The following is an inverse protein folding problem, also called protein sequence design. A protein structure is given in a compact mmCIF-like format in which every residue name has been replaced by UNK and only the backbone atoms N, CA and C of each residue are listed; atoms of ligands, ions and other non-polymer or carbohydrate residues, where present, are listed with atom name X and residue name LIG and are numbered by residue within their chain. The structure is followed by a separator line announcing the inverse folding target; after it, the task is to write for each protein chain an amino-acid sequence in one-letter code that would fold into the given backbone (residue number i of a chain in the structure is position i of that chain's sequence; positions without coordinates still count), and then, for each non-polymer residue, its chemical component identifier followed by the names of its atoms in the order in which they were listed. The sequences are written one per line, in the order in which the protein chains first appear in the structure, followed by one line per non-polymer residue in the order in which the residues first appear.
data_IF_128438236667
#
_entry.id   IF_128438236667
#
_cell.length_a   1.000
_cell.length_b   1.000
_cell.length_c   1.000
_cell.angle_alpha   90.00
_cell.angle_beta   90.00
_cell.angle_gamma   90.00
#
_symmetry.space_group_name_H-M   'P 1'
#
loop_
_entity.id
_entity.type
_entity.pdbx_description
1 polymer ?
#
# COMPACT_ATOMS: atom_id res chain seq x y z
N UNK A 1 10.49 11.14 5.38
CA UNK A 1 10.85 9.99 4.97
C UNK A 1 12.27 9.20 4.98
N UNK A 2 13.47 10.15 4.02
CA UNK A 2 14.70 9.46 4.28
C UNK A 2 15.16 9.05 5.17
N UNK A 3 15.36 9.61 6.33
CA UNK A 3 15.67 9.56 7.76
C UNK A 3 14.96 8.56 8.55
N UNK A 4 13.71 7.99 8.02
CA UNK A 4 13.08 6.69 8.33
C UNK A 4 13.34 5.73 7.78
N UNK A 5 13.71 5.56 6.42
CA UNK A 5 14.03 4.27 5.78
C UNK A 5 15.64 4.03 6.12
N UNK A 6 16.31 4.98 6.30
CA UNK A 6 18.00 4.53 6.98
C UNK A 6 17.45 4.14 8.61
N UNK A 7 16.64 4.68 9.47
CA UNK A 7 16.63 3.94 10.27
C UNK A 7 16.08 2.37 10.94
N UNK A 8 15.25 2.38 9.51
CA UNK A 8 14.20 0.98 9.57
C UNK A 8 15.21 0.22 8.82
N UNK A 9 16.75 0.57 7.92
CA UNK A 9 17.35 -0.47 8.20
C UNK A 9 18.43 -0.85 8.73
N UNK A 10 18.70 -0.14 9.92
CA UNK A 10 19.42 -0.02 10.42
C UNK A 10 18.65 -1.10 11.77
N UNK A 11 17.16 -1.13 11.56
CA UNK A 11 16.64 -2.03 12.96
C UNK A 11 16.88 -3.22 12.52
N UNK A 12 16.22 -3.05 11.54
CA UNK A 12 16.06 -4.41 10.72
C UNK A 12 17.76 -5.35 9.61
N UNK A 13 18.23 -4.52 10.01
CA UNK A 13 20.03 -4.76 9.91
C UNK A 13 20.40 -4.24 8.33
N UNK A 14 21.10 -3.64 7.90
CA UNK A 14 21.84 -3.27 6.65
C UNK A 14 21.99 -4.27 5.71
N UNK A 15 22.58 -5.86 6.30
CA UNK A 15 22.34 -6.87 5.30
C UNK A 15 21.35 -7.12 4.92
N UNK A 16 20.03 -7.15 5.53
CA UNK A 16 18.81 -7.25 5.05
C UNK A 16 17.99 -7.05 4.97
N UNK A 17 18.19 -5.44 4.26
CA UNK A 17 17.38 -4.51 3.49
C UNK A 17 17.69 -4.19 2.26
N UNK A 18 16.98 -4.36 1.09
CA UNK A 18 17.66 -3.18 0.09
C UNK A 18 16.65 -2.56 0.08
N UNK A 19 17.08 -0.67 -0.90
CA UNK A 19 16.32 0.24 -0.49
C UNK A 19 16.24 0.47 -1.86
N UNK A 20 15.11 0.80 -2.70
CA UNK A 20 14.95 0.73 -4.41
C UNK A 20 14.08 1.80 -4.33
N UNK A 21 14.44 2.98 -5.03
CA UNK A 21 13.74 3.91 -5.30
C UNK A 21 13.94 4.51 -6.34
N UNK A 22 12.56 4.70 -7.86
CA UNK A 22 12.44 5.48 -8.67
C UNK A 22 11.79 6.63 -8.56
N UNK A 23 12.51 8.33 -8.63
CA UNK A 23 11.99 8.90 -8.60
C UNK A 23 11.98 10.01 -10.11
N UNK A 24 10.43 10.33 -10.42
CA UNK A 24 10.20 10.90 -11.61
C UNK A 24 9.76 12.40 -11.68
N UNK A 25 11.02 13.69 -12.19
CA UNK A 25 10.33 14.52 -12.70
C UNK A 25 10.05 15.36 -11.67
N UNK A 26 10.12 15.41 -10.32
CA UNK A 26 10.17 16.31 -9.02
C UNK A 26 10.92 17.27 -9.08
N UNK A 27 9.82 18.86 -9.06
CA UNK A 27 10.17 20.09 -9.22
C UNK A 27 10.92 20.99 -8.26
N UNK A 28 10.87 20.42 -7.08
CA UNK A 28 10.93 20.55 -5.90
C UNK A 28 12.82 19.98 -5.17
N UNK A 29 13.35 20.02 -3.90
CA UNK A 29 14.39 19.49 -3.33
C UNK A 29 14.31 18.02 -3.43
N UNK A 30 13.28 17.15 -3.65
CA UNK A 30 13.31 15.56 -3.88
C UNK A 30 14.53 15.19 -4.47
N UNK A 31 15.16 15.75 -5.56
CA UNK A 31 16.70 14.83 -6.28
C UNK A 31 17.73 15.05 -5.18
N UNK A 32 17.88 16.57 -5.07
CA UNK A 32 18.87 16.72 -3.91
C UNK A 32 18.73 15.91 -2.96
N UNK A 33 17.82 15.68 -2.37
CA UNK A 33 17.44 14.94 -0.72
C UNK A 33 18.11 13.46 -1.19
N UNK A 34 17.52 12.80 -2.42
CA UNK A 34 18.09 12.02 -2.70
C UNK A 34 19.27 11.48 -2.92
N UNK A 35 20.09 12.40 -3.89
CA UNK A 35 21.60 12.49 -3.72
C UNK A 35 22.52 12.69 -1.93
N UNK A 36 21.58 13.01 -1.35
CA UNK A 36 22.66 12.96 0.28
C UNK A 36 21.78 11.56 0.85
N UNK A 37 21.01 11.33 0.58
CA UNK A 37 20.07 9.98 1.13
C UNK A 37 21.05 8.54 0.21
N UNK A 38 21.55 8.52 -0.68
CA UNK A 38 22.44 8.01 -1.35
C UNK A 38 23.88 7.86 -0.79
N UNK A 39 24.51 8.80 -0.30
CA UNK A 39 25.87 8.75 0.13
C UNK A 39 25.64 8.49 1.68
N UNK A 40 24.74 8.39 2.53
CA UNK A 40 24.41 8.36 3.72
C UNK A 40 24.09 6.33 4.10
N UNK A 41 23.30 5.83 2.80
CA UNK A 41 23.46 4.69 2.57
C UNK A 41 24.50 4.04 2.24
N UNK A 42 25.61 4.44 1.15
CA UNK A 42 26.44 4.62 1.23
C UNK A 42 27.57 4.16 2.10
N UNK A 43 27.91 5.08 2.86
CA UNK A 43 28.18 5.27 4.01
C UNK A 43 27.70 3.82 5.46
N UNK A 44 27.22 3.56 5.05
CA UNK A 44 26.17 2.42 6.26
C UNK A 44 26.53 0.87 5.52
N UNK A 45 26.85 1.06 4.28
CA UNK A 45 26.78 -0.24 3.55
C UNK A 45 25.48 -0.73 3.19
N UNK A 46 24.70 0.01 2.78
CA UNK A 46 23.11 -0.36 3.02
C UNK A 46 22.79 -0.25 1.23
N UNK A 47 22.61 -1.36 1.10
CA UNK A 47 22.30 -2.35 -0.74
C UNK A 47 21.05 -1.11 -1.05
N UNK A 48 21.23 -0.59 -2.27
CA UNK A 48 20.44 0.47 -2.58
C UNK A 48 20.22 0.42 -4.02
N UNK A 49 19.16 0.87 -4.90
CA UNK A 49 18.92 1.57 -5.94
C UNK A 49 18.75 2.66 -6.01
N UNK A 50 18.62 4.26 -6.39
CA UNK A 50 18.40 5.14 -6.74
C UNK A 50 18.46 5.70 -8.05
N UNK A 51 17.65 5.81 -8.77
CA UNK A 51 17.17 6.22 -9.94
C UNK A 51 16.10 7.50 -10.15
N UNK A 52 17.30 9.05 -10.40
CA UNK A 52 15.98 9.54 -10.98
C UNK A 52 16.13 9.91 -12.34
N UNK A 53 15.12 10.50 -12.83
CA UNK A 53 14.02 10.59 -14.18
C UNK A 53 13.44 11.67 -14.25
N UNK A 54 14.32 12.51 -15.60
CA UNK A 54 13.83 13.75 -15.87
C UNK A 54 12.17 13.48 -16.36
N UNK A 55 11.51 12.48 -17.47
CA UNK A 55 10.99 12.40 -18.47
C UNK A 55 9.58 12.59 -17.63
N UNK A 56 8.84 13.10 -17.94
CA UNK A 56 7.44 13.46 -17.15
C UNK A 56 6.46 12.57 -18.42
N UNK A 57 5.68 12.20 -17.60
CA UNK A 57 4.11 11.74 -18.70
C UNK A 57 3.46 12.34 -19.83
N UNK A 58 4.29 11.57 -20.95
CA UNK A 58 3.67 12.28 -22.18
C UNK A 58 1.79 12.31 -21.87
N UNK A 59 1.23 13.59 -22.43
CA UNK A 59 -0.10 14.13 -22.15
C UNK A 59 -0.82 13.07 -22.64
N UNK A 60 -0.48 12.08 -24.24
CA UNK A 60 -1.44 11.08 -24.93
C UNK A 60 -1.45 9.89 -23.91
N UNK A 61 -0.27 9.60 -22.96
CA UNK A 61 -0.04 8.24 -22.58
C UNK A 61 -1.17 7.70 -21.47
N UNK A 62 -2.02 6.88 -21.06
CA UNK A 62 -3.16 6.40 -20.12
C UNK A 62 -2.15 6.71 -18.65
N UNK A 63 -3.02 7.21 -17.67
CA UNK A 63 -2.12 7.58 -16.37
C UNK A 63 -1.61 6.08 -15.96
N UNK A 64 -2.66 4.96 -16.00
CA UNK A 64 -2.67 3.74 -14.98
C UNK A 64 -1.49 3.15 -15.86
N UNK A 65 -1.38 2.98 -17.25
CA UNK A 65 0.23 2.46 -18.02
C UNK A 65 1.25 3.61 -17.07
N UNK A 66 1.32 4.90 -17.47
CA UNK A 66 2.52 4.97 -16.68
C UNK A 66 2.99 4.92 -15.20
N UNK A 67 1.40 4.88 -14.42
CA UNK A 67 1.72 4.60 -13.18
C UNK A 67 2.46 3.30 -12.80
N UNK A 68 1.85 2.50 -13.48
CA UNK A 68 2.49 0.61 -13.46
C UNK A 68 3.88 0.97 -13.92
N UNK A 69 4.19 1.36 -14.86
CA UNK A 69 5.65 1.33 -15.21
C UNK A 69 6.43 1.80 -14.22
N UNK A 70 6.32 2.94 -13.74
CA UNK A 70 7.10 3.91 -12.83
C UNK A 70 7.38 2.80 -11.73
N UNK A 71 5.73 2.09 -10.75
CA UNK A 71 5.94 1.39 -10.07
C UNK A 71 7.11 0.02 -10.10
N UNK A 72 6.75 -0.77 -11.73
CA UNK A 72 7.55 -1.61 -12.13
C UNK A 72 8.91 -1.31 -12.25
N UNK A 73 9.41 -0.02 -12.05
CA UNK A 73 10.92 0.42 -12.70
C UNK A 73 11.43 0.50 -11.22
N UNK A 74 10.93 0.32 -10.20
CA UNK A 74 10.81 1.00 -8.74
C UNK A 74 11.33 -0.86 -8.30
N UNK A 75 10.77 -1.74 -9.24
CA UNK A 75 10.39 -3.32 -8.48
C UNK A 75 12.23 -3.51 -9.28
N UNK A 76 12.06 -3.13 -10.39
CA UNK A 76 13.28 -3.76 -11.59
C UNK A 76 14.55 -4.68 -10.96
N UNK A 77 15.14 -4.02 -9.55
CA UNK A 77 16.32 -4.73 -9.07
C UNK A 77 15.72 -6.98 -8.82
N UNK A 78 14.43 -6.26 -8.29
CA UNK A 78 13.92 -7.31 -7.70
C UNK A 78 13.69 -8.39 -8.46
N UNK A 79 13.22 -8.12 -10.06
CA UNK A 79 12.51 -8.73 -10.94
C UNK A 79 13.85 -9.15 -12.12
N UNK A 80 15.15 -8.20 -11.96
CA UNK A 80 16.36 -9.00 -12.79
C UNK A 80 17.15 -9.78 -11.23
N UNK A 81 16.68 -10.29 -10.67
CA UNK A 81 17.41 -11.48 -9.75
C UNK A 81 18.75 -10.47 -9.39
N UNK A 82 19.02 -9.01 -9.40
CA UNK A 82 20.26 -8.12 -8.81
C UNK A 82 20.44 -8.29 -7.54
N UNK A 83 19.21 -8.85 -6.67
CA UNK A 83 19.54 -9.24 -5.54
C UNK A 83 19.26 -10.15 -5.27
N UNK A 84 19.91 -10.59 -3.37
CA UNK A 84 18.88 -11.74 -2.57
C UNK A 84 17.65 -11.98 -2.36
N UNK A 85 17.29 -13.36 -2.37
CA UNK A 85 16.16 -13.49 -2.44
C UNK A 85 15.39 -12.49 -0.80
N UNK A 86 14.31 -11.93 -0.90
CA UNK A 86 13.63 -11.22 -0.16
C UNK A 86 12.12 -12.53 0.38
N UNK A 87 12.10 -11.86 1.14
CA UNK A 87 10.94 -12.64 2.12
C UNK A 87 9.48 -11.75 1.60
N UNK A 88 10.03 -10.45 2.13
CA UNK A 88 9.03 -9.09 1.88
C UNK A 88 9.39 -8.05 1.16
N UNK A 89 8.63 -7.50 0.30
CA UNK A 89 8.39 -6.24 -0.12
C UNK A 89 7.60 -4.70 0.44
N UNK A 90 8.81 -4.12 0.92
CA UNK A 90 7.39 -2.94 1.91
C UNK A 90 7.60 -2.08 0.88
N UNK A 91 6.30 -1.39 0.17
CA UNK A 91 6.19 -0.70 -0.85
C UNK A 91 5.43 0.38 0.17
N UNK A 92 6.10 1.67 -0.50
CA UNK A 92 5.90 2.90 -0.04
C UNK A 92 5.56 4.13 -0.83
N UNK A 93 5.05 4.22 -1.17
CA UNK A 93 4.12 5.96 -1.27
C UNK A 93 4.87 7.09 -1.18
N UNK A 94 4.54 8.37 -1.36
CA UNK A 94 5.15 9.42 -0.49
C UNK A 94 4.70 9.93 0.38
N UNK A 95 4.19 8.82 1.70
CA UNK A 95 3.43 8.92 2.91
C UNK A 95 4.42 9.28 3.94
N UNK A 96 3.66 10.24 4.65
CA UNK A 96 4.80 10.32 6.49
C UNK A 96 3.94 8.87 7.00
N UNK A 97 5.37 8.03 7.64
CA UNK A 97 5.36 7.05 8.41
C UNK A 97 6.85 7.18 8.96
N UNK A 98 6.76 5.89 9.98
CA UNK A 98 7.50 6.01 11.27
C UNK A 98 8.00 4.61 11.23
N UNK A 99 9.36 4.19 11.73
CA UNK A 99 9.88 2.81 11.62
C UNK A 99 8.87 1.69 12.75
N UNK A 100 8.29 1.76 13.45
CA UNK A 100 7.29 1.39 14.10
C UNK A 100 5.91 0.80 13.13
N UNK A 101 5.61 1.77 12.37
CA UNK A 101 4.51 1.20 11.44
C UNK A 101 4.33 0.24 10.32
N UNK A 102 6.14 0.09 9.37
CA UNK A 102 7.03 -1.01 9.24
C UNK A 102 6.83 -1.89 9.65
N UNK A 103 7.77 -1.75 11.07
CA UNK A 103 7.71 -3.16 11.79
C UNK A 103 6.27 -3.83 12.29
N UNK A 104 5.32 -2.91 12.39
CA UNK A 104 4.09 -3.16 12.68
C UNK A 104 3.44 -4.79 11.46
N UNK A 105 3.44 -3.68 10.12
CA UNK A 105 2.67 -4.29 9.53
C UNK A 105 3.52 -5.70 8.83
N UNK A 106 5.06 -5.97 9.23
CA UNK A 106 5.76 -6.68 9.04
C UNK A 106 5.30 -8.25 9.90
N UNK A 107 5.20 -7.47 11.01
CA UNK A 107 4.62 -8.12 11.96
C UNK A 107 3.58 -8.72 11.73
N UNK A 108 2.46 -8.23 11.80
CA UNK A 108 0.97 -9.10 11.19
C UNK A 108 1.23 -9.60 10.34
N UNK A 109 1.83 -9.22 8.63
CA UNK A 109 2.22 -10.27 7.63
C UNK A 109 2.67 -11.66 8.39
N UNK A 110 3.28 -11.97 9.37
CA UNK A 110 3.78 -13.18 9.95
C UNK A 110 3.25 -13.74 10.29
N UNK A 111 2.73 -13.08 11.68
CA UNK A 111 1.35 -13.73 12.84
C UNK A 111 0.71 -13.89 11.96
N UNK A 112 -0.47 -13.21 10.63
CA UNK A 112 -1.51 -13.93 10.18
C UNK A 112 -1.30 -14.63 9.13
N UNK A 113 -0.30 -14.80 8.81
CA UNK A 113 0.63 -15.59 7.04
C UNK A 113 -0.48 -14.52 5.58
N UNK A 114 -0.47 -13.23 6.31
CA UNK A 114 -1.06 -12.80 5.21
C UNK A 114 0.22 -12.21 4.04
N UNK A 115 -0.53 -12.38 2.56
CA UNK A 115 0.27 -12.23 1.39
C UNK A 115 -0.06 -10.85 1.10
N UNK A 116 -0.71 -9.72 1.62
CA UNK A 116 -0.26 -8.53 1.75
C UNK A 116 -1.48 -7.60 2.90
N UNK A 117 -0.38 -6.77 3.98
CA UNK A 117 -0.79 -5.99 4.78
C UNK A 117 -0.46 -4.74 4.80
N UNK A 118 -2.24 -3.58 4.44
CA UNK A 118 -1.72 -2.24 4.55
C UNK A 118 -2.00 -1.88 5.78
N UNK A 119 -1.30 -0.75 5.82
CA UNK A 119 -2.10 0.97 6.48
C UNK A 119 -3.53 1.38 6.55
N UNK A 120 -3.58 2.21 6.64
CA UNK A 120 -4.90 2.88 7.09
C UNK A 120 -4.32 4.31 6.32
N UNK A 121 -4.65 5.40 5.22
CA UNK A 121 -4.75 6.66 5.20
C UNK A 121 -5.65 7.19 5.30
N UNK A 122 -4.69 8.74 5.90
CA UNK A 122 -5.90 9.41 5.99
C UNK A 122 -5.58 11.00 5.62
N UNK A 123 -6.41 11.70 4.96
CA UNK A 123 -6.10 13.27 4.99
C UNK A 123 -7.23 14.08 5.96
N UNK A 124 -6.91 15.13 5.73
CA UNK A 124 -7.72 16.31 6.73
C UNK A 124 -8.77 16.95 5.71
N UNK A 125 -10.00 16.64 5.68
CA UNK A 125 -10.97 16.57 4.86
C UNK A 125 -12.03 18.16 5.25
N UNK A 126 -11.77 19.35 4.90
CA UNK A 126 -12.56 20.67 5.77
C UNK A 126 -12.37 20.29 7.58
N UNK A 127 -11.47 19.58 7.57
CA UNK A 127 -11.16 19.81 9.23
C UNK A 127 -11.55 18.53 9.77
N UNK A 128 -11.92 16.97 9.44
CA UNK A 128 -12.36 16.30 9.61
C UNK A 128 -11.38 15.21 9.01
N UNK A 129 -11.13 14.51 9.65
CA UNK A 129 -9.78 13.06 9.29
C UNK A 129 -11.01 12.41 8.56
N UNK A 130 -10.40 12.04 7.53
CA UNK A 130 -10.89 10.78 6.42
C UNK A 130 -10.08 10.13 6.16
N UNK A 131 -10.83 8.66 5.75
CA UNK A 131 -9.98 7.87 5.05
C UNK A 131 -9.79 8.15 3.36
N UNK A 132 -8.82 7.60 3.06
CA UNK A 132 -7.95 8.62 1.52
C UNK A 132 -8.55 8.03 0.59
N UNK A 133 -7.81 6.53 0.84
CA UNK A 133 -7.94 5.71 -0.73
C UNK A 133 -9.62 4.83 -1.00
N UNK A 134 -10.17 5.51 -1.37
CA UNK A 134 -11.60 5.09 -1.45
C UNK A 134 -11.60 4.31 -2.99
N UNK A 135 -10.64 4.62 -3.55
CA UNK A 135 -10.43 4.10 -5.11
C UNK A 135 -9.98 3.08 -4.98
N UNK A 136 -9.03 2.45 -3.98
CA UNK A 136 -8.40 1.33 -4.36
C UNK A 136 -9.24 0.07 -3.04
N UNK A 137 -8.99 1.03 -1.97
CA UNK A 137 -9.91 -0.24 -1.31
C UNK A 137 -11.04 -0.84 -1.20
N UNK A 138 -11.06 -2.32 -1.30
CA UNK A 138 -12.23 -2.71 -1.23
C UNK A 138 -12.86 -3.88 0.24
N UNK A 139 -13.65 -3.84 1.02
CA UNK A 139 -14.25 -5.03 1.79
C UNK A 139 -14.25 -6.72 1.20
N UNK A 140 -14.75 -7.25 2.54
CA UNK A 140 -14.63 -8.52 1.62
C UNK A 140 -15.77 -8.92 1.22
N UNK A 141 -17.35 -7.83 1.20
CA UNK A 141 -18.26 -7.49 0.32
C UNK A 141 -17.76 -6.86 -1.38
N UNK A 142 -16.59 -6.72 -1.68
CA UNK A 142 -16.64 -5.95 -3.07
C UNK A 142 -16.53 -4.43 -2.68
N UNK A 143 -17.11 -3.91 -1.65
CA UNK A 143 -17.34 -2.63 -1.76
C UNK A 143 -16.18 -1.77 -1.51
N UNK A 144 -16.72 -0.54 -1.74
CA UNK A 144 -15.26 -0.08 -1.97
C UNK A 144 -15.78 0.82 -0.46
N UNK A 145 -14.15 1.23 0.27
CA UNK A 145 -14.01 2.33 1.52
C UNK A 145 -14.74 3.60 1.38
N UNK A 146 -15.88 3.86 2.74
CA UNK A 146 -16.05 5.37 2.72
C UNK A 146 -14.55 6.67 3.14
N UNK A 147 -14.97 7.46 2.59
CA UNK A 147 -14.59 8.43 3.36
C UNK A 147 -14.71 9.01 4.46
N UNK A 148 -14.53 8.40 5.43
CA UNK A 148 -15.10 8.67 7.15
C UNK A 148 -13.89 7.61 7.97
N UNK A 149 -13.92 8.85 9.15
CA UNK A 149 -12.60 8.27 10.05
C UNK A 149 -12.99 6.85 10.61
N UNK A 150 -14.44 6.51 10.94
CA UNK A 150 -14.66 5.45 11.39
C UNK A 150 -15.74 4.50 10.40
N UNK A 151 -15.76 3.43 10.87
CA UNK A 151 -16.54 2.55 9.64
C UNK A 151 -16.84 3.22 8.36
N UNK A 152 -15.24 2.53 8.49
CA UNK A 152 -14.97 2.92 6.72
C UNK A 152 -15.16 1.80 5.51
N UNK A 153 -15.99 0.66 5.92
CA UNK A 153 -16.20 -0.62 5.21
C UNK A 153 -17.33 -0.99 6.01
N UNK A 154 -18.20 -1.57 4.73
CA UNK A 154 -19.37 -2.16 4.90
C UNK A 154 -19.58 -3.34 5.49
N UNK A 155 -18.01 -4.44 5.84
CA UNK A 155 -17.87 -5.59 6.07
C UNK A 155 -18.31 -5.68 7.37
N UNK A 156 -18.88 -6.90 8.52
CA UNK A 156 -19.12 -6.80 9.35
C UNK A 156 -17.63 -7.15 10.38
N UNK A 157 -16.82 -7.74 9.58
CA UNK A 157 -15.49 -8.24 9.81
C UNK A 157 -14.48 -7.31 10.11
N UNK A 158 -14.19 -6.34 8.92
CA UNK A 158 -13.98 -5.25 9.12
C UNK A 158 -14.26 -3.74 9.94
N UNK A 159 -15.58 -3.48 10.63
CA UNK A 159 -16.12 -2.91 10.81
C UNK A 159 -15.99 -3.26 12.72
N UNK A 160 -16.01 -4.37 12.95
CA UNK A 160 -14.77 -5.07 14.52
C UNK A 160 -13.71 -5.01 14.25
N UNK A 161 -12.91 -5.08 13.57
CA UNK A 161 -11.61 -4.92 13.25
C UNK A 161 -10.95 -3.67 13.68
N UNK A 162 -11.74 -2.59 12.69
CA UNK A 162 -11.76 -1.07 12.93
C UNK A 162 -11.72 -0.56 14.31
N UNK A 163 -12.90 -1.15 15.14
CA UNK A 163 -13.13 -0.61 16.08
C UNK A 163 -12.38 -1.27 17.34
N UNK A 164 -11.92 -2.31 17.32
CA UNK A 164 -10.86 -2.63 18.52
C UNK A 164 -9.34 -2.57 17.58
N UNK A 165 -9.13 -2.00 17.10
CA UNK A 165 -7.49 -2.32 16.04
C UNK A 165 -7.00 -3.12 15.83
N UNK A 166 -7.85 -4.23 15.13
CA UNK A 166 -6.95 -5.25 14.92
C UNK A 166 -7.60 -5.21 13.93
N UNK A 167 -6.43 -6.38 12.89
CA UNK A 167 -6.25 -6.90 11.56
C UNK A 167 -7.58 -7.25 11.28
N UNK A 168 -7.80 -7.14 9.68
CA UNK A 168 -9.13 -7.67 9.50
C UNK A 168 -8.51 -7.52 7.24
N UNK A 169 -9.47 -9.15 6.84
CA UNK A 169 -9.07 -9.25 5.46
C UNK A 169 -10.20 -8.66 4.49
N UNK A 170 -9.06 -7.88 3.99
CA UNK A 170 -9.73 -6.87 2.47
C UNK A 170 -9.59 -7.63 1.37
N UNK A 171 -10.76 -7.61 -0.08
CA UNK A 171 -10.25 -7.98 -1.29
C UNK A 171 -8.87 -7.09 -1.62
N UNK A 172 -9.04 -5.77 -1.50
CA UNK A 172 -8.04 -5.09 -1.73
C UNK A 172 -7.70 -4.04 -0.51
N UNK A 173 -6.68 -3.63 -1.00
CA UNK A 173 -5.87 -2.37 -0.04
C UNK A 173 -4.38 -2.29 -0.64
N UNK A 174 -4.33 -0.58 -0.63
CA UNK A 174 -2.75 -0.04 -0.82
C UNK A 174 -2.75 0.83 0.34
N UNK A 175 -3.36 2.02 0.09
CA UNK A 175 -3.27 2.77 1.84
C UNK A 175 -2.42 3.58 2.07
N UNK A 176 -1.42 3.66 0.97
CA UNK A 176 0.12 4.83 1.30
C UNK A 176 0.74 3.54 0.71
N UNK A 177 0.90 2.66 1.81
CA UNK A 177 1.90 1.71 2.64
C UNK A 177 1.92 0.39 2.66
N UNK A 178 2.34 -0.61 1.91
CA UNK A 178 1.72 -1.97 2.45
C UNK A 178 3.05 -2.67 2.20
N UNK A 179 2.93 -4.16 3.02
CA UNK A 179 3.73 -4.97 3.28
C UNK A 179 3.53 -6.74 2.20
N UNK A 180 3.96 -6.64 1.38
CA UNK A 180 3.49 -7.70 0.35
C UNK A 180 4.46 -9.28 0.28
N UNK A 181 4.09 -10.20 0.03
CA UNK A 181 4.97 -11.49 -0.06
C UNK A 181 5.87 -11.46 -0.87
N UNK A 182 6.82 -11.81 -1.02
CA UNK A 182 7.78 -11.08 -2.49
C UNK A 182 7.84 -12.50 -3.16
N UNK A 183 6.98 -13.81 -3.06
CA UNK A 183 6.85 -14.79 -4.06
C UNK A 183 5.22 -13.96 -5.05
N UNK A 184 5.00 -12.78 -4.85
CA UNK A 184 3.61 -12.43 -5.55
C UNK A 184 4.10 -11.94 -6.86
N UNK A 185 5.39 -11.27 -6.61
CA UNK A 185 6.29 -11.02 -8.18
C UNK A 185 7.56 -11.84 -8.41
N UNK A 186 7.83 -13.36 -7.70
CA UNK A 186 9.24 -14.09 -8.09
C UNK A 186 8.86 -14.53 -9.30
N UNK A 187 9.83 -14.72 -9.88
CA UNK A 187 9.95 -15.65 -11.05
C UNK A 187 9.43 -14.89 -12.12
N UNK A 188 9.75 -15.52 -13.67
CA UNK A 188 8.98 -14.94 -14.89
C UNK A 188 7.40 -15.26 -14.88
N UNK A 189 6.74 -16.04 -14.60
CA UNK A 189 5.60 -15.96 -13.95
C UNK A 189 4.72 -15.08 -12.80
N UNK A 190 6.06 -14.31 -11.74
CA UNK A 190 5.41 -13.42 -11.08
C UNK A 190 4.63 -12.23 -11.69
N UNK A 191 3.64 -11.55 -10.56
CA UNK A 191 2.74 -10.66 -11.01
C UNK A 191 3.18 -9.24 -11.11
N UNK A 192 2.95 -8.37 -12.13
CA UNK A 192 3.47 -7.56 -12.49
C UNK A 192 2.28 -6.16 -12.62
N UNK A 193 3.02 -4.80 -11.92
CA UNK A 193 1.67 -3.79 -12.41
C UNK A 193 1.68 -3.55 -13.59
N UNK A 194 0.22 -3.41 -13.91
CA UNK A 194 -0.44 -3.20 -15.51
C UNK A 194 -1.70 -2.34 -15.19
N UNK A 195 -2.13 -2.09 -16.92
CA UNK A 195 -3.15 -1.16 -16.80
C UNK A 195 -3.91 -2.40 -17.17
N UNK A 196 -5.56 -2.42 -16.98
CA UNK A 196 -6.55 -3.12 -17.28
C UNK A 196 -6.52 -3.62 -18.93
N UNK A 197 -6.48 -4.85 -19.29
CA UNK A 197 -6.75 -5.19 -20.51
C UNK A 197 -8.22 -4.61 -20.71
N UNK A 198 -8.33 -5.12 -22.37
CA UNK A 198 -9.82 -4.52 -23.00
C UNK A 198 -11.24 -5.10 -22.84
N UNK A 199 -11.16 -6.09 -21.69
CA UNK A 199 -12.44 -6.85 -21.15
C UNK A 199 -12.61 -6.00 -20.00
N UNK A 200 -11.63 -5.48 -19.12
CA UNK A 200 -11.19 -5.71 -17.76
C UNK A 200 -11.83 -3.70 -17.37
N UNK A 201 -12.20 -4.16 -16.34
CA UNK A 201 -13.04 -2.47 -15.88
C UNK A 201 -12.00 -1.74 -15.98
N UNK A 202 -11.63 -0.93 -16.42
CA UNK A 202 -10.52 0.57 -16.59
C UNK A 202 -9.80 1.05 -14.73
N UNK A 203 -9.59 -0.29 -14.00
CA UNK A 203 -9.49 0.31 -12.42
C UNK A 203 -7.85 0.58 -12.23
N UNK A 204 -7.20 0.87 -10.95
CA UNK A 204 -6.23 1.83 -10.59
C UNK A 204 -5.34 0.31 -10.78
N UNK A 205 -3.73 0.59 -11.10
CA UNK A 205 -3.03 -0.68 -11.40
C UNK A 205 -2.54 -1.30 -9.76
N UNK A 206 -2.94 -0.62 -8.48
CA UNK A 206 -3.26 -1.51 -7.57
C UNK A 206 -4.33 -2.14 -7.09
N UNK A 207 -5.62 -1.77 -7.79
CA UNK A 207 -6.47 -2.44 -7.68
C UNK A 207 -6.29 -3.68 -8.87
N UNK A 208 -5.58 -3.74 -9.88
CA UNK A 208 -5.45 -4.68 -10.50
C UNK A 208 -4.51 -5.87 -10.18
N UNK A 209 -3.66 -5.35 -9.45
CA UNK A 209 -2.42 -5.87 -8.46
C UNK A 209 -2.96 -7.25 -7.97
N UNK A 210 -4.11 -6.43 -6.84
CA UNK A 210 -5.09 -7.31 -5.70
C UNK A 210 -5.59 -8.23 -6.64
N UNK A 211 -6.36 -7.85 -7.79
CA UNK A 211 -7.38 -8.85 -8.84
C UNK A 211 -6.34 -10.24 -8.93
N UNK A 212 -5.26 -9.79 -9.68
CA UNK A 212 -4.47 -10.76 -10.01
C UNK A 212 -3.66 -11.62 -8.30
N UNK A 213 -3.40 -10.79 -7.51
CA UNK A 213 -3.18 -11.38 -6.50
C UNK A 213 -4.05 -12.65 -6.05
N UNK A 214 -5.38 -12.57 -6.40
CA UNK A 214 -6.63 -13.45 -5.77
C UNK A 214 -6.61 -14.91 -6.96
N UNK A 215 -6.22 -14.18 -8.31
CA UNK A 215 -6.49 -15.02 -9.53
C UNK A 215 -5.30 -16.46 -9.20
N UNK A 216 -4.38 -15.60 -8.54
CA UNK A 216 -2.93 -16.50 -8.34
C UNK A 216 -3.11 -17.49 -7.10
N UNK A 217 -3.90 -17.09 -6.18
CA UNK A 217 -3.86 -18.29 -4.80
C UNK A 217 -3.51 -17.16 -3.49
N UNK A 218 -3.31 -15.95 -4.09
CA UNK A 218 -2.76 -15.09 -2.92
C UNK A 218 -4.01 -14.31 -2.13
N UNK A 219 -4.24 -15.05 -1.38
CA UNK A 219 -6.19 -14.63 -1.42
C UNK A 219 -6.00 -13.57 0.42
N UNK A 220 -4.77 -13.90 1.05
CA UNK A 220 -4.71 -13.23 2.77
C UNK A 220 -4.74 -11.78 2.49
N UNK A 221 -5.15 -10.86 2.17
CA UNK A 221 -5.16 -9.44 2.26
C UNK A 221 -5.55 -8.66 3.33
N UNK A 222 -5.04 -7.98 4.35
CA UNK A 222 -5.14 -7.10 5.55
C UNK A 222 -5.19 -6.09 5.78
N UNK A 223 -5.92 -5.11 6.31
CA UNK A 223 -5.31 -4.11 6.51
C UNK A 223 -4.99 -3.92 8.49
N UNK A 224 -4.53 -3.08 8.71
CA UNK A 224 -3.89 -3.10 10.25
C UNK A 224 -3.94 -1.71 10.61
N UNK A 225 -5.49 -1.10 11.11
CA UNK A 225 -5.92 -0.27 11.67
C UNK A 225 -5.10 0.41 12.59
N UNK A 226 -4.06 -0.23 13.42
CA UNK A 226 -3.18 0.51 14.50
C UNK A 226 -2.13 1.25 13.29
N UNK A 227 -1.54 0.90 12.24
CA UNK A 227 -0.94 1.63 11.20
C UNK A 227 -1.75 2.31 10.51
N UNK A 228 -1.62 4.07 11.11
CA UNK A 228 -1.71 5.30 10.37
C UNK A 228 -1.08 5.89 9.61
N UNK A 229 -0.83 6.35 8.40
CA UNK A 229 -0.32 7.18 7.47
C UNK A 229 -0.99 8.17 6.71
N UNK A 230 -0.21 9.20 6.08
CA UNK A 230 -1.42 10.31 5.61
C UNK A 230 0.23 11.00 4.37
N UNK A 231 -0.30 11.41 3.52
CA UNK A 231 0.32 12.37 2.48
C UNK A 231 1.02 13.80 2.75
N UNK A 232 0.34 14.40 4.21
CA UNK A 232 0.12 15.24 4.18
C UNK A 232 0.68 15.37 5.97
N UNK A 233 1.50 16.78 6.16
CA UNK A 233 2.20 16.76 7.28
C UNK A 233 1.25 17.14 8.76
N UNK A 234 0.47 18.30 8.28
CA UNK A 234 -0.75 18.26 9.16
C UNK A 234 -1.52 17.05 9.73
N UNK A 235 -1.83 16.37 8.69
CA UNK A 235 -3.08 15.18 9.04
C UNK A 235 -2.13 14.07 9.75
N UNK A 236 -0.37 13.91 9.56
CA UNK A 236 0.29 13.44 10.09
C UNK A 236 0.27 13.83 11.74
N UNK A 237 0.41 15.28 11.94
CA UNK A 237 0.73 15.39 13.24
C UNK A 237 -0.59 15.52 14.04
N UNK A 238 -2.13 15.83 13.36
CA UNK A 238 -3.33 15.88 14.32
C UNK A 238 -3.21 13.74 14.14
N UNK A 239 -2.82 12.82 13.53
CA UNK A 239 -2.98 11.86 13.80
C UNK A 239 -2.35 11.28 15.21
N UNK A 240 -1.20 12.07 15.26
CA UNK A 240 -0.42 11.60 16.56
C UNK A 240 -1.26 12.37 18.26
N UNK A 241 -1.89 13.20 17.54
CA UNK A 241 -2.18 14.14 18.92
C UNK A 241 -2.93 13.21 20.01
N UNK A 242 -2.73 13.20 21.31
CA UNK A 242 -3.11 12.09 22.13
C UNK A 242 -4.42 11.86 22.35
N UNK A 243 -5.90 12.72 21.54
CA UNK A 243 -6.78 12.24 21.31
C UNK A 243 -7.08 11.63 20.25
N UNK A 244 -6.46 11.19 19.59
CA UNK A 244 -6.60 10.63 17.78
C UNK A 244 -5.55 9.36 18.60
N UNK A 245 -4.37 9.53 19.14
CA UNK A 245 -3.91 8.23 19.40
C UNK A 245 -4.88 7.20 20.01
N UNK A 246 -4.66 5.96 19.13
CA UNK A 246 -5.01 4.83 19.54
C UNK A 246 -4.55 4.84 21.20
N UNK A 247 -6.06 4.60 21.89
CA UNK A 247 -5.66 3.96 23.39
C UNK A 247 -5.10 3.36 23.42
N UNK A 248 -3.91 3.19 24.06
CA UNK A 248 -3.50 2.23 24.07
C UNK A 248 -4.14 1.36 25.56
N UNK A 249 -4.61 0.32 24.95
CA UNK A 249 -5.74 -0.69 26.03
C UNK A 249 -4.30 -0.62 27.19
N UNK A 250 -4.47 -0.77 28.68
CA UNK A 250 -3.44 -1.54 29.51
C UNK A 250 -3.23 -2.77 28.54
N UNK A 251 -1.59 -3.21 29.31
CA UNK A 251 -1.56 -4.59 28.51
C UNK A 251 -2.07 -5.32 29.53
N UNK A 252 -2.99 -5.15 30.06
CA UNK A 252 -3.48 -6.33 31.09
C UNK A 252 -5.18 -6.63 30.31
N UNK A 253 -5.16 -5.37 29.52
CA UNK A 253 -6.62 -5.65 28.63
C UNK A 253 -6.63 -6.06 27.75
N UNK A 254 -5.39 -6.39 26.60
CA UNK A 254 -5.02 -6.90 24.82
C UNK A 254 -5.33 -7.95 25.30
N UNK A 255 -6.88 -8.45 25.17
CA UNK A 255 -6.66 -9.75 24.29
C UNK A 255 -5.85 -10.31 23.60
N UNK A 256 -5.06 -11.68 23.63
CA UNK A 256 -4.58 -11.96 22.53
C UNK A 256 -5.26 -11.86 21.28
N UNK A 257 -4.39 -11.14 20.26
CA UNK A 257 -4.91 -11.36 19.13
C UNK A 257 -4.88 -12.60 18.33
N UNK A 258 -6.32 -12.36 18.02
CA UNK A 258 -6.85 -13.98 16.90
C UNK A 258 -6.17 -13.66 15.93
N UNK A 259 -5.78 -15.22 15.06
CA UNK A 259 -5.85 -15.11 13.72
C UNK A 259 -7.44 -15.11 12.95
N UNK A 260 -6.84 -14.12 12.01
CA UNK A 260 -8.00 -14.20 10.61
C UNK A 260 -8.31 -15.78 10.71
N UNK A 261 -9.68 -15.70 10.50
CA UNK A 261 -10.50 -16.83 9.36
C UNK A 261 -10.83 -16.36 8.27
N UNK A 262 -9.55 -16.21 7.26
CA UNK A 262 -9.77 -15.88 5.82
C UNK A 262 -10.89 -16.38 5.01
N UNK A 263 -11.73 -15.84 4.43
CA UNK A 263 -12.70 -15.51 3.74
C UNK A 263 -12.33 -16.20 2.17
N UNK A 264 -12.98 -16.79 1.65
CA UNK A 264 -12.96 -16.78 -0.23
C UNK A 264 -13.36 -15.81 -0.44
N UNK A 265 -12.79 -15.43 -1.91
CA UNK A 265 -12.87 -13.82 -2.21
C UNK A 265 -14.40 -13.63 -2.35
N UNK A 266 -14.64 -12.63 -2.80
CA UNK A 266 -16.27 -11.86 -2.78
C UNK A 266 -16.29 -12.17 -4.62
N UNK A 267 -17.66 -12.46 -4.70
CA UNK A 267 -18.22 -13.06 -6.11
C UNK A 267 -18.09 -11.56 -7.57
N UNK A 268 -18.08 -10.87 -6.71
CA UNK A 268 -18.30 -9.55 -7.32
C UNK A 268 -17.23 -7.86 -6.76
N UNK A 269 -16.70 -7.45 -7.34
CA UNK A 269 -15.86 -6.18 -6.77
C UNK A 269 -16.10 -4.79 -7.25
N UNK A 270 -16.67 -4.05 -6.56
CA UNK A 270 -17.05 -2.85 -7.08
C UNK A 270 -15.73 -2.21 -7.75
N UNK A 271 -15.85 -1.60 -9.21
CA UNK A 271 -14.84 -1.13 -10.12
C UNK A 271 -15.73 0.44 -10.28
N UNK A 272 -14.86 1.41 -10.03
CA UNK A 272 -15.17 2.87 -10.39
C UNK A 272 -13.90 3.34 -11.84
N UNK A 273 -14.22 3.04 -12.89
CA UNK A 273 -13.73 2.91 -14.25
C UNK A 273 -13.19 4.29 -14.25
N UNK A 274 -12.19 4.29 -14.94
CA UNK A 274 -11.46 5.58 -15.07
C UNK A 274 -11.82 5.82 -17.05
N UNK A 275 -12.12 6.84 -17.26
CA UNK A 275 -12.37 7.29 -18.39
C UNK A 275 -11.06 7.47 -19.63
N UNK A 276 -10.86 7.64 -20.48
CA UNK A 276 -9.59 6.74 -22.09
C UNK A 276 -8.50 7.95 -21.86
N UNK A 277 -8.69 9.24 -21.27
CA UNK A 277 -7.42 9.96 -20.78
C UNK A 277 -6.82 8.97 -19.08
N UNK A 278 -7.43 8.02 -18.40
CA UNK A 278 -7.21 8.07 -17.57
C UNK A 278 -7.46 8.95 -15.87
N UNK A 279 -8.75 9.72 -16.34
CA UNK A 279 -9.51 10.12 -15.28
C UNK A 279 -10.76 9.79 -14.88
N UNK A 280 -10.70 9.82 -13.77
CA UNK A 280 -12.18 9.49 -12.57
C UNK A 280 -12.81 9.76 -13.36
N UNK A 281 -14.12 8.89 -13.55
CA UNK A 281 -15.52 9.47 -14.36
C UNK A 281 -16.53 9.50 -13.08
N UNK A 282 -18.03 10.18 -13.14
CA UNK A 282 -18.65 9.88 -12.11
C UNK A 282 -18.98 9.00 -11.42
N UNK A 283 -19.35 9.31 -10.23
CA UNK A 283 -19.89 7.90 -9.36
C UNK A 283 -20.93 6.53 -10.25
N UNK A 284 -22.06 7.54 -10.98
CA UNK A 284 -22.93 7.01 -11.70
C UNK A 284 -22.15 5.86 -12.61
N UNK A 285 -20.83 5.98 -13.20
CA UNK A 285 -20.49 5.16 -13.91
C UNK A 285 -19.84 3.64 -13.52
N UNK A 286 -19.73 3.60 -12.14
CA UNK A 286 -19.13 2.42 -11.08
C UNK A 286 -20.25 1.42 -11.41
N UNK A 287 -19.54 0.01 -10.97
CA UNK A 287 -20.08 -1.11 -11.01
C UNK A 287 -19.15 -2.25 -10.56
N UNK A 288 -20.43 -3.22 -10.23
CA UNK A 288 -20.01 -4.41 -9.84
C UNK A 288 -19.63 -5.40 -10.70
N UNK A 289 -18.07 -5.69 -10.82
CA UNK A 289 -17.69 -6.86 -11.66
C UNK A 289 -17.36 -8.02 -10.89
N UNK A 290 -17.48 -9.47 -12.17
CA UNK A 290 -16.67 -10.48 -11.40
C UNK A 290 -15.41 -10.19 -10.97
N UNK A 291 -14.85 -10.91 -9.90
CA UNK A 291 -13.34 -10.83 -9.81
C UNK A 291 -12.76 -11.97 -10.40
N UNK A 292 -13.18 -12.94 -10.15
CA UNK A 292 -12.61 -14.73 -10.89
C UNK A 292 -14.10 -14.74 -12.06
N UNK A 293 -13.30 -14.24 -13.35
CA UNK A 293 -13.83 -13.95 -14.99
C UNK A 293 -13.39 -15.40 -15.21
#
# INVERSE_FOLDING_TARGET
MAGQLVELARVLGPQRVFISIYENASQDSTTEILQVLKRVLLSLDIPHSITTDKRERPKQRHRIEYMAELRNRAMEPLYRNETASFDKIVFVNDVFFCVPDVLELIHQADKQNAHMTCAEDFALTHGSLTFYDTWVARDMLGRAFKPKQRNIADDGGALVGQLHGRPFQVQCCWNGMTVIDARVFAGREGIRFRRSAESECSASECSLLCNDMWVRGFERLIVVPRVKVSYEIQTRDYLRMPLHAPREMPFSERQPEQKIAFRPAPETVYCHPLNGAGLRVPDGSALFVPLLG
#
